data_IF_383063306288
#
_entry.id   IF_383063306288
#
_cell.length_a   1.000
_cell.length_b   1.000
_cell.length_c   1.000
_cell.angle_alpha   90.00
_cell.angle_beta   90.00
_cell.angle_gamma   90.00
#
_symmetry.space_group_name_H-M   'P 1'
#
loop_
_entity.id
_entity.type
_entity.pdbx_description
1 polymer ?
#
# COMPACT_ATOMS: atom_id res chain seq x y z
N UNK A 1 -7.95 29.32 -0.22
CA UNK A 1 -7.60 28.73 -0.46
C UNK A 1 -6.70 27.22 -0.41
N UNK A 2 -7.37 26.76 0.74
CA UNK A 2 -6.79 25.32 1.40
C UNK A 2 -7.72 24.38 0.98
N UNK A 3 -7.45 23.27 -0.04
CA UNK A 3 -7.97 22.31 -0.65
C UNK A 3 -8.54 20.98 0.57
N UNK A 4 -9.23 21.18 1.00
CA UNK A 4 -10.34 20.02 2.00
C UNK A 4 -10.25 19.01 1.36
N UNK A 5 -8.54 18.17 2.27
CA UNK A 5 -8.32 16.62 2.05
C UNK A 5 -9.28 16.07 3.01
N UNK A 6 -10.90 15.42 2.49
CA UNK A 6 -11.18 14.27 3.05
C UNK A 6 -10.47 12.78 3.21
N UNK A 7 -10.40 12.77 4.56
CA UNK A 7 -9.80 11.57 4.84
C UNK A 7 -10.64 10.40 5.00
N UNK A 8 -10.35 9.34 4.29
CA UNK A 8 -11.12 8.28 3.88
C UNK A 8 -10.11 7.26 4.94
N UNK A 9 -10.56 7.43 6.21
CA UNK A 9 -9.85 6.12 7.26
C UNK A 9 -10.44 5.24 6.73
N UNK A 10 -10.20 4.35 5.55
CA UNK A 10 -10.50 2.52 5.29
C UNK A 10 -10.64 2.36 3.44
N UNK A 11 -9.42 3.07 3.53
CA UNK A 11 -8.79 2.64 2.09
C UNK A 11 -8.30 1.27 2.11
N UNK A 12 -9.24 0.04 1.91
CA UNK A 12 -8.79 -1.14 1.06
C UNK A 12 -8.58 -0.63 -0.26
N UNK A 13 -6.96 -1.02 -0.70
CA UNK A 13 -6.38 -0.49 -1.56
C UNK A 13 -6.89 -0.91 -3.30
N UNK A 14 -8.19 -1.59 -2.82
CA UNK A 14 -9.02 -2.02 -4.47
C UNK A 14 -10.27 -2.68 -3.57
N UNK A 15 -11.27 -2.27 -4.59
CA UNK A 15 -12.74 -2.48 -4.05
C UNK A 15 -13.19 -4.18 -4.55
N UNK A 16 -13.65 -4.76 -3.26
CA UNK A 16 -13.34 -6.36 -3.30
C UNK A 16 -14.68 -6.73 -4.20
N UNK A 17 -15.60 -5.72 -4.56
CA UNK A 17 -16.86 -5.89 -5.50
C UNK A 17 -16.57 -5.53 -6.38
N UNK A 18 -15.39 -4.88 -7.22
CA UNK A 18 -15.29 -4.55 -8.60
C UNK A 18 -15.58 -5.87 -9.39
N UNK A 19 -16.37 -5.75 -10.41
CA UNK A 19 -16.30 -6.99 -11.59
C UNK A 19 -14.96 -7.47 -12.08
N UNK A 20 -14.91 -8.58 -12.11
CA UNK A 20 -13.32 -9.23 -12.76
C UNK A 20 -13.38 -9.20 -13.81
N UNK A 21 -12.39 -8.12 -14.67
CA UNK A 21 -12.44 -8.24 -15.89
C UNK A 21 -11.50 -9.18 -16.37
N UNK A 22 -11.70 -10.53 -17.25
CA UNK A 22 -10.70 -10.99 -18.28
C UNK A 22 -9.96 -10.57 -18.90
N UNK A 23 -8.97 -10.04 -18.57
CA UNK A 23 -7.63 -9.26 -19.38
C UNK A 23 -6.71 -10.55 -20.26
N UNK A 24 -6.81 -10.82 -21.48
CA UNK A 24 -6.10 -11.67 -21.52
C UNK A 24 -4.73 -11.37 -21.39
N UNK A 25 -3.76 -11.46 -20.59
CA UNK A 25 -2.32 -11.29 -20.83
C UNK A 25 -1.35 -12.53 -20.97
N UNK A 26 -0.72 -11.81 -21.71
CA UNK A 26 0.25 -12.83 -22.34
C UNK A 26 1.12 -13.31 -21.10
N UNK A 27 1.04 -14.37 -20.35
CA UNK A 27 1.97 -14.78 -19.75
C UNK A 27 3.22 -16.19 -20.26
N UNK A 28 4.27 -16.05 -20.05
CA UNK A 28 4.97 -16.96 -20.10
C UNK A 28 4.90 -18.88 -20.21
N UNK A 29 4.37 -19.12 -21.12
CA UNK A 29 4.06 -20.93 -20.95
C UNK A 29 4.76 -21.56 -20.03
N UNK A 30 6.45 -21.35 -19.80
CA UNK A 30 6.60 -22.34 -18.99
C UNK A 30 6.57 -22.06 -17.73
N UNK A 31 5.86 -20.44 -16.96
CA UNK A 31 5.21 -20.24 -15.60
C UNK A 31 4.31 -20.97 -15.74
N UNK A 32 2.98 -20.92 -16.88
CA UNK A 32 1.64 -21.48 -16.85
C UNK A 32 1.78 -22.80 -16.67
N UNK A 33 2.60 -23.59 -17.35
CA UNK A 33 2.91 -25.59 -17.17
C UNK A 33 3.56 -25.32 -15.41
N UNK A 34 4.16 -24.95 -15.05
CA UNK A 34 4.65 -25.08 -13.50
C UNK A 34 3.45 -24.54 -12.66
N UNK A 35 3.25 -23.21 -13.00
CA UNK A 35 1.76 -23.01 -12.07
C UNK A 35 0.32 -24.48 -12.27
N UNK A 36 -0.09 -25.15 -13.00
CA UNK A 36 -0.86 -26.02 -13.79
C UNK A 36 -0.48 -26.99 -12.96
N UNK A 37 1.01 -26.98 -12.85
CA UNK A 37 1.71 -28.56 -11.93
C UNK A 37 1.80 -28.33 -10.97
N UNK A 38 2.01 -27.28 -10.37
CA UNK A 38 1.69 -26.97 -8.72
C UNK A 38 0.19 -26.90 -8.34
N UNK A 39 -0.88 -26.60 -9.18
CA UNK A 39 -2.08 -26.50 -8.58
C UNK A 39 -2.45 -24.26 -8.51
N UNK A 40 -1.84 -23.78 -8.80
CA UNK A 40 -1.71 -22.41 -8.78
C UNK A 40 -2.50 -21.89 -9.27
N UNK A 41 -3.57 -20.97 -8.84
CA UNK A 41 -4.31 -20.13 -9.91
C UNK A 41 -3.99 -19.47 -10.05
N UNK A 42 -3.37 -18.88 -11.62
CA UNK A 42 -2.82 -17.94 -12.41
C UNK A 42 -3.14 -16.88 -11.65
N UNK A 43 -4.77 -17.02 -12.81
CA UNK A 43 -5.46 -15.51 -11.70
C UNK A 43 -5.25 -14.87 -10.56
N UNK A 44 -5.27 -15.53 -9.77
CA UNK A 44 -5.25 -15.06 -8.19
C UNK A 44 -4.17 -14.29 -7.80
N UNK A 45 -3.05 -15.21 -8.31
CA UNK A 45 -1.28 -15.09 -8.05
C UNK A 45 -1.43 -13.66 -9.04
N UNK A 46 -1.69 -13.26 -10.23
CA UNK A 46 -1.56 -12.11 -10.97
C UNK A 46 -2.24 -11.04 -9.61
N UNK A 47 -3.57 -11.40 -9.40
CA UNK A 47 -4.31 -10.22 -8.54
C UNK A 47 -3.39 -9.65 -7.34
N UNK A 48 -3.33 -10.79 -7.09
CA UNK A 48 -2.19 -10.46 -5.38
C UNK A 48 -0.96 -9.91 -5.89
N UNK A 49 -0.23 -10.04 -7.19
CA UNK A 49 1.25 -9.66 -7.71
C UNK A 49 0.80 -7.87 -7.95
N UNK A 50 -0.19 -7.94 -8.88
CA UNK A 50 -0.62 -6.67 -8.76
C UNK A 50 -0.87 -5.57 -8.00
N UNK A 51 -2.13 -6.35 -6.88
CA UNK A 51 -2.00 -5.18 -5.94
C UNK A 51 -1.19 -5.11 -5.09
N UNK A 52 -0.06 -5.95 -4.96
CA UNK A 52 1.11 -5.94 -3.68
C UNK A 52 2.26 -4.48 -5.06
N UNK A 53 2.12 -4.75 -5.88
CA UNK A 53 3.00 -3.66 -6.60
C UNK A 53 1.96 -2.46 -6.81
N UNK A 54 0.97 -2.32 -6.61
CA UNK A 54 0.56 -1.12 -6.45
C UNK A 54 0.43 -0.43 -5.21
N UNK A 55 0.42 -1.16 -4.04
CA UNK A 55 0.31 -0.56 -2.70
C UNK A 55 2.01 -0.41 -2.38
N UNK A 56 2.93 -1.04 -3.05
CA UNK A 56 4.37 -0.24 -2.70
C UNK A 56 4.59 1.21 -3.89
N UNK A 57 4.19 0.86 -4.81
CA UNK A 57 4.26 2.17 -5.38
C UNK A 57 3.22 3.51 -4.73
N UNK A 58 2.01 3.09 -4.17
CA UNK A 58 1.35 4.10 -3.66
C UNK A 58 2.12 4.47 -1.98
N UNK A 59 2.77 3.57 -1.30
CA UNK A 59 3.48 3.58 -0.13
C UNK A 59 4.62 4.70 -0.67
N UNK A 60 5.28 4.24 -1.26
CA UNK A 60 6.35 5.07 -2.00
C UNK A 60 5.81 6.32 -2.29
N UNK A 61 4.74 6.87 -2.70
CA UNK A 61 4.81 7.96 -3.38
C UNK A 61 3.77 8.78 -1.61
N UNK A 62 3.02 8.06 -0.96
CA UNK A 62 2.91 8.64 0.22
C UNK A 62 3.76 8.80 0.82
N UNK A 63 4.88 8.17 0.91
CA UNK A 63 6.19 8.41 1.94
C UNK A 63 6.83 9.62 1.42
N UNK A 64 6.93 9.72 0.22
CA UNK A 64 8.07 11.35 -0.25
C UNK A 64 6.59 12.09 -0.12
N UNK A 65 5.65 12.20 -0.47
CA UNK A 65 4.23 13.62 -0.14
C UNK A 65 4.67 13.78 1.29
N UNK A 66 4.50 12.94 2.70
CA UNK A 66 4.76 12.70 3.93
C UNK A 66 6.54 13.37 4.24
N UNK A 67 7.06 13.05 3.75
CA UNK A 67 8.52 13.46 4.25
C UNK A 67 8.71 14.88 4.84
N UNK A 68 8.43 15.78 4.42
CA UNK A 68 8.23 17.20 4.96
C UNK A 68 7.25 16.92 6.56
N UNK A 69 6.49 16.24 6.39
CA UNK A 69 5.35 16.21 7.77
C UNK A 69 5.89 15.55 8.64
N UNK A 70 6.70 14.48 8.76
CA UNK A 70 7.63 13.41 9.20
C UNK A 70 8.38 14.38 9.58
N UNK A 71 9.42 15.11 8.95
CA UNK A 71 10.44 15.61 9.07
C UNK A 71 10.44 16.89 10.59
N UNK A 72 9.17 17.67 9.82
CA UNK A 72 9.00 18.77 11.08
C UNK A 72 8.34 17.95 12.71
N UNK A 73 7.44 16.80 12.16
CA UNK A 73 7.23 16.11 13.48
C UNK A 73 8.74 15.59 14.49
N UNK A 74 9.49 14.94 13.29
CA UNK A 74 10.48 14.60 14.15
C UNK A 74 11.46 15.98 14.74
N UNK A 75 11.40 17.09 13.89
CA UNK A 75 12.54 18.29 14.58
C UNK A 75 11.86 18.94 15.89
N UNK A 76 10.54 18.69 15.89
CA UNK A 76 9.32 19.59 16.80
C UNK A 76 9.70 18.39 17.97
N UNK A 77 9.56 17.07 18.39
CA UNK A 77 10.21 15.74 19.14
C UNK A 77 11.60 15.97 19.51
N UNK A 78 12.59 16.36 18.71
CA UNK A 78 13.99 16.71 19.01
C UNK A 78 13.64 18.12 19.97
N UNK A 79 13.35 19.03 19.18
CA UNK A 79 13.39 20.21 20.75
C UNK A 79 12.94 20.37 21.22
N UNK A 80 11.32 19.27 21.87
CA UNK A 80 10.33 19.70 22.42
C UNK A 80 10.59 18.20 23.65
N UNK A 81 10.98 17.08 23.03
CA UNK A 81 11.28 16.03 23.77
C UNK A 81 10.17 14.64 23.37
N UNK A 82 9.83 14.20 23.75
CA UNK A 82 8.73 13.31 23.15
C UNK A 82 7.33 13.77 24.06
N UNK A 83 6.53 14.57 23.37
CA UNK A 83 5.14 14.88 24.41
C UNK A 83 4.63 13.61 24.87
N UNK A 84 4.00 13.60 25.98
CA UNK A 84 3.72 12.98 26.93
C UNK A 84 4.84 11.57 27.78
N UNK A 85 5.76 11.63 27.52
CA UNK A 85 7.06 10.55 28.12
C UNK A 85 6.91 11.00 29.57
N UNK A 86 6.59 11.95 30.16
CA UNK A 86 5.83 12.13 31.73
C UNK A 86 4.93 11.42 32.39
N UNK A 87 4.07 10.80 31.29
CA UNK A 87 3.00 9.81 31.59
C UNK A 87 3.24 8.33 31.28
N UNK A 88 3.94 8.07 31.30
CA UNK A 88 4.24 6.34 30.57
C UNK A 88 4.97 5.56 31.94
N UNK A 89 3.96 5.12 32.72
CA UNK A 89 4.00 4.19 33.31
C UNK A 89 4.59 2.85 32.88
N UNK A 90 6.06 2.47 32.85
CA UNK A 90 7.16 1.73 32.94
C UNK A 90 6.67 0.94 31.56
#
# INVERSE_FOLDING_TARGET
MVVEQQMPDTRLPFDDSAPKHATSVSLNSDLLAQAQALGIDVAQACERGLADQIAEVRDRAWREENRPAIESSNAYVEAHGLPLAKNRPY
#
